data_IF_162224904249
#
_entry.id   IF_162224904249
#
_cell.length_a   1.000
_cell.length_b   1.000
_cell.length_c   1.000
_cell.angle_alpha   90.00
_cell.angle_beta   90.00
_cell.angle_gamma   90.00
#
_symmetry.space_group_name_H-M   'P 1'
#
loop_
_entity.id
_entity.type
_entity.pdbx_description
1 polymer ?
#
# COMPACT_ATOMS: atom_id res chain seq x y z
N UNK A 1 -23.21 21.02 10.71
CA UNK A 1 -22.63 19.17 10.76
C UNK A 1 -22.28 19.40 9.28
N UNK A 2 -21.22 19.77 9.13
CA UNK A 2 -19.66 18.96 9.51
C UNK A 2 -19.71 17.62 9.29
N UNK A 3 -18.36 17.56 8.36
CA UNK A 3 -18.10 16.27 7.82
C UNK A 3 -17.61 15.82 6.57
N UNK A 4 -18.53 16.02 5.37
CA UNK A 4 -17.84 15.62 4.40
C UNK A 4 -17.19 16.38 3.14
N UNK A 5 -15.88 17.17 3.88
CA UNK A 5 -14.87 17.88 2.56
C UNK A 5 -13.81 16.90 2.91
N UNK A 6 -13.64 15.63 3.56
CA UNK A 6 -12.33 14.71 2.98
C UNK A 6 -11.94 13.88 2.23
N UNK A 7 -12.66 13.44 1.28
CA UNK A 7 -12.73 12.48 0.09
C UNK A 7 -12.10 13.04 -0.95
N UNK A 8 -11.94 14.11 -1.32
CA UNK A 8 -11.29 14.31 -2.78
C UNK A 8 -9.76 14.84 -2.29
N UNK A 9 -8.94 15.01 -1.11
CA UNK A 9 -7.39 15.19 -1.10
C UNK A 9 -6.16 13.67 -1.21
N UNK A 10 -7.42 12.89 -0.91
CA UNK A 10 -6.58 11.79 -0.52
C UNK A 10 -6.18 10.68 -1.58
N UNK A 11 -6.15 10.89 -3.13
CA UNK A 11 -5.03 10.68 -3.89
C UNK A 11 -4.04 11.22 -4.38
N UNK A 12 -3.86 12.65 -3.38
CA UNK A 12 -2.80 13.38 -3.98
C UNK A 12 -1.86 13.80 -2.28
N UNK A 13 -2.66 13.11 -1.16
CA UNK A 13 -1.93 13.73 -0.15
C UNK A 13 -1.43 11.92 0.14
N UNK A 14 -1.90 10.83 0.12
CA UNK A 14 -0.73 9.78 0.32
C UNK A 14 0.47 9.80 -0.56
N UNK A 15 0.98 10.52 -1.58
CA UNK A 15 1.70 10.33 -2.78
C UNK A 15 2.26 11.37 -2.02
N UNK A 16 2.08 12.08 -1.17
CA UNK A 16 2.78 13.21 -0.97
C UNK A 16 4.02 12.68 0.35
N UNK A 17 3.72 11.64 0.89
CA UNK A 17 4.38 11.49 1.94
C UNK A 17 5.94 10.86 1.77
N UNK A 18 5.94 10.48 0.66
CA UNK A 18 7.50 9.91 -0.21
C UNK A 18 7.83 10.93 -1.21
N UNK A 19 8.81 11.41 -1.63
CA UNK A 19 9.69 12.64 -2.37
C UNK A 19 9.89 11.04 -3.53
N UNK A 20 10.11 10.08 -3.21
CA UNK A 20 9.99 9.57 -4.72
C UNK A 20 8.64 8.71 -5.72
N UNK A 21 7.74 9.05 -4.96
CA UNK A 21 6.60 8.91 -5.95
C UNK A 21 5.88 9.55 -7.05
N UNK A 22 6.61 10.52 -7.17
CA UNK A 22 5.71 11.73 -8.21
C UNK A 22 6.15 11.81 -9.82
N UNK A 23 6.91 10.59 -10.06
CA UNK A 23 7.16 10.10 -11.31
C UNK A 23 7.20 8.64 -12.12
N UNK A 24 6.24 8.03 -11.12
CA UNK A 24 5.47 6.66 -11.83
C UNK A 24 4.62 6.89 -12.54
N UNK A 25 4.26 6.93 -13.99
CA UNK A 25 3.11 6.93 -14.51
C UNK A 25 2.38 5.87 -14.48
N UNK A 26 2.60 5.06 -13.77
CA UNK A 26 2.14 3.59 -13.57
C UNK A 26 0.87 3.68 -12.46
N UNK A 27 0.06 2.44 -13.17
CA UNK A 27 -1.43 2.40 -12.08
C UNK A 27 -1.29 1.94 -11.28
N UNK A 28 -1.93 1.72 -10.18
CA UNK A 28 -1.65 1.34 -9.09
C UNK A 28 -1.12 0.14 -8.31
N UNK A 29 -1.71 -1.04 -9.14
CA UNK A 29 -1.55 -2.50 -9.38
C UNK A 29 -0.32 -2.87 -10.24
N UNK A 30 0.43 -2.01 -11.10
CA UNK A 30 1.72 -2.17 -11.34
C UNK A 30 2.80 -1.56 -10.24
N UNK A 31 2.18 -0.73 -9.66
CA UNK A 31 3.03 -0.40 -9.02
C UNK A 31 3.05 -1.37 -7.23
N UNK A 32 1.72 -1.58 -7.17
CA UNK A 32 1.90 -2.66 -6.06
C UNK A 32 2.81 -3.71 -6.32
N UNK A 33 2.99 -4.62 -7.34
CA UNK A 33 3.47 -5.67 -7.93
C UNK A 33 5.03 -5.24 -8.06
N UNK A 34 5.58 -4.10 -8.37
CA UNK A 34 7.16 -3.92 -8.52
C UNK A 34 7.64 -3.86 -7.12
N UNK A 35 6.70 -3.53 -5.87
CA UNK A 35 7.25 -2.80 -4.98
C UNK A 35 7.13 -4.16 -4.31
N UNK A 36 6.67 -5.32 -4.06
CA UNK A 36 5.97 -6.59 -3.84
C UNK A 36 7.71 -7.06 -4.30
N UNK A 37 7.63 -7.29 -5.64
CA UNK A 37 9.10 -7.85 -6.31
C UNK A 37 10.24 -7.65 -5.70
N UNK A 38 10.91 -6.01 -5.48
CA UNK A 38 11.29 -5.97 -4.58
C UNK A 38 11.73 -6.16 -2.93
N UNK A 39 10.57 -6.32 -2.29
CA UNK A 39 10.16 -6.71 -1.22
C UNK A 39 11.03 -8.57 -1.04
N UNK A 40 10.33 -9.57 -2.24
CA UNK A 40 10.98 -10.90 -1.91
C UNK A 40 12.84 -10.43 -2.12
N UNK A 41 12.58 -9.67 -3.22
CA UNK A 41 14.42 -9.60 -3.65
C UNK A 41 15.36 -9.16 -2.07
N UNK A 42 15.09 -8.87 -1.56
CA UNK A 42 15.58 -8.00 -0.13
C UNK A 42 15.46 -8.99 1.17
N UNK A 43 14.28 -9.53 1.20
CA UNK A 43 14.09 -10.44 2.36
C UNK A 43 14.95 -11.69 2.48
N UNK A 44 15.26 -12.14 1.67
CA UNK A 44 16.23 -13.50 2.20
C UNK A 44 17.80 -13.26 2.22
N UNK A 45 18.16 -11.94 1.53
CA UNK A 45 18.95 -11.22 1.64
C UNK A 45 19.41 -11.03 2.95
N UNK A 46 18.74 -10.75 4.23
CA UNK A 46 18.68 -10.41 5.45
C UNK A 46 19.11 -11.59 6.30
N UNK A 47 19.08 -12.79 6.01
CA UNK A 47 19.65 -13.79 6.49
C UNK A 47 21.08 -14.10 6.57
N UNK A 48 21.72 -13.23 5.52
CA UNK A 48 23.09 -13.91 4.94
C UNK A 48 24.10 -12.31 5.49
N UNK A 49 23.18 -11.52 6.22
CA UNK A 49 24.09 -10.40 6.37
C UNK A 49 24.77 -10.37 7.48
N UNK A 50 26.34 -10.72 7.96
CA UNK A 50 27.10 -10.84 8.70
C UNK A 50 27.76 -9.49 9.75
N UNK A 51 27.16 -8.51 9.10
CA UNK A 51 27.60 -7.23 9.30
C UNK A 51 26.50 -5.93 9.61
N UNK A 52 26.52 -5.60 10.84
CA UNK A 52 26.20 -4.18 11.16
C UNK A 52 26.00 -3.39 9.91
N UNK A 53 26.64 -2.96 8.78
CA UNK A 53 26.54 -2.03 8.07
C UNK A 53 25.81 -2.55 6.87
N UNK A 54 26.15 -3.96 6.60
CA UNK A 54 25.15 -4.71 5.46
C UNK A 54 23.60 -4.49 5.98
N UNK A 55 23.42 -4.95 7.07
CA UNK A 55 21.74 -5.16 7.78
C UNK A 55 21.69 -3.82 8.16
N UNK A 56 22.05 -2.35 7.85
CA UNK A 56 21.62 -1.45 7.69
C UNK A 56 21.02 -0.86 6.14
N UNK A 57 22.02 -1.11 5.21
CA UNK A 57 21.87 -0.83 3.91
C UNK A 57 20.28 -1.69 3.36
N UNK A 58 20.37 -3.23 3.65
CA UNK A 58 19.34 -3.34 3.46
C UNK A 58 18.24 -3.11 4.26
N UNK A 59 18.28 -3.16 5.14
CA UNK A 59 16.83 -2.13 5.80
C UNK A 59 16.56 -0.78 5.75
N UNK A 60 17.46 0.05 4.88
CA UNK A 60 17.04 1.30 4.06
C UNK A 60 16.36 0.72 2.90
N UNK A 61 16.91 -0.06 1.68
CA UNK A 61 16.14 -0.22 0.82
C UNK A 61 14.52 -1.41 1.01
N UNK A 62 14.71 -2.32 2.12
CA UNK A 62 13.27 -3.17 2.55
C UNK A 62 12.42 -1.84 3.03
N UNK A 63 13.41 -0.91 3.72
CA UNK A 63 12.01 0.13 3.97
C UNK A 63 11.34 0.82 2.37
N UNK A 64 12.13 1.54 1.60
CA UNK A 64 11.51 1.74 0.27
C UNK A 64 10.47 0.64 -0.05
N UNK A 65 10.68 -0.53 -0.10
CA UNK A 65 9.95 -1.33 -0.78
C UNK A 65 8.37 -1.73 -0.03
N UNK A 66 8.80 -1.61 1.59
CA UNK A 66 7.82 -1.47 2.13
C UNK A 66 6.49 -0.35 2.27
N UNK A 67 7.25 0.69 1.67
CA UNK A 67 6.05 1.96 1.70
C UNK A 67 5.64 2.11 0.25
N UNK A 68 6.26 1.23 -0.68
CA UNK A 68 5.95 1.16 -1.98
C UNK A 68 4.58 -0.05 -1.61
N UNK A 69 4.62 -1.06 -1.27
CA UNK A 69 3.32 -2.14 -1.00
C UNK A 69 2.43 -1.47 -0.06
N UNK A 70 2.39 -0.81 0.73
CA UNK A 70 1.87 -0.31 1.51
C UNK A 70 0.76 1.37 1.13
N UNK A 71 1.45 1.74 0.39
CA UNK A 71 0.65 3.02 -0.21
C UNK A 71 -0.08 2.50 -1.01
N UNK A 72 0.55 1.47 -1.87
CA UNK A 72 0.16 0.60 -3.51
C UNK A 72 -0.95 0.07 -3.08
N UNK A 73 -0.83 -0.78 -1.90
CA UNK A 73 -2.41 -1.99 -1.36
C UNK A 73 -2.94 -1.10 -0.80
N UNK A 74 -3.01 0.18 0.22
CA UNK A 74 -3.87 0.90 0.36
C UNK A 74 -4.68 1.19 -0.90
N UNK A 75 -3.71 1.83 -2.03
CA UNK A 75 -4.43 2.63 -3.22
C UNK A 75 -5.56 1.36 -3.52
N UNK A 76 -4.71 0.71 -3.93
CA UNK A 76 -5.25 -0.96 -4.84
C UNK A 76 -7.15 -0.91 -4.43
N UNK A 77 -6.81 -1.23 -2.81
CA UNK A 77 -8.18 -1.57 -2.30
C UNK A 77 -8.95 -0.31 -2.09
N UNK A 78 -8.61 0.75 -2.17
CA UNK A 78 -9.67 1.88 -2.52
C UNK A 78 -10.28 2.06 -4.15
N UNK A 79 -9.60 1.85 -5.05
CA UNK A 79 -10.07 1.85 -6.24
C UNK A 79 -10.63 0.57 -6.31
N UNK A 80 -10.33 -0.74 -6.03
CA UNK A 80 -11.52 -1.59 -6.04
C UNK A 80 -12.89 -1.76 -5.60
N UNK A 81 -12.96 -1.18 -4.23
CA UNK A 81 -14.13 -1.42 -3.46
C UNK A 81 -15.00 -0.35 -3.92
N UNK A 82 -16.58 -0.51 -4.57
CA UNK A 82 -17.17 -0.11 -4.63
C UNK A 82 -17.64 1.54 -3.73
N UNK A 83 -17.73 2.82 -4.14
CA UNK A 83 -18.10 3.78 -3.03
C UNK A 83 -18.79 3.86 -2.24
N UNK A 84 -19.79 3.23 -2.74
CA UNK A 84 -21.06 3.30 -1.31
C UNK A 84 -20.82 2.47 -0.04
N UNK A 85 -20.09 1.28 -0.49
CA UNK A 85 -18.93 0.28 0.97
C UNK A 85 -17.67 0.60 1.09
N UNK A 86 -17.21 1.53 0.55
CA UNK A 86 -15.52 1.86 0.74
C UNK A 86 -15.50 1.59 2.11
N UNK A 87 -15.98 2.08 3.05
CA UNK A 87 -15.36 2.00 4.63
C UNK A 87 -15.65 0.47 5.10
N UNK A 88 -16.44 -0.15 4.55
CA UNK A 88 -16.67 -1.65 4.55
C UNK A 88 -14.76 -2.19 4.65
N UNK A 89 -14.78 -1.95 2.95
CA UNK A 89 -13.65 -2.60 2.49
C UNK A 89 -12.55 -2.40 2.94
N UNK A 90 -12.47 -0.86 3.43
CA UNK A 90 -10.78 -0.45 3.75
C UNK A 90 -10.75 -0.56 5.31
N UNK A 91 -12.03 -1.36 5.97
CA UNK A 91 -12.47 -1.44 7.46
C UNK A 91 -11.37 -2.49 7.44
N UNK A 92 -11.85 -3.75 6.75
CA UNK A 92 -11.45 -5.15 6.54
C UNK A 92 -9.85 -5.18 6.05
N UNK A 93 -9.22 -4.32 5.60
CA UNK A 93 -7.75 -4.14 4.91
C UNK A 93 -7.28 -3.37 6.39
N UNK A 94 -7.81 -2.47 6.69
CA UNK A 94 -6.77 -2.39 8.13
C UNK A 94 -7.11 -3.14 9.74
N UNK A 95 -8.30 -3.85 9.78
CA UNK A 95 -8.00 -4.73 10.17
C UNK A 95 -7.21 -6.31 9.94
N UNK A 96 -7.22 -6.40 9.27
CA UNK A 96 -5.70 -7.83 8.27
C UNK A 96 -4.68 -7.02 8.88
N UNK A 97 -4.37 -5.84 9.10
CA UNK A 97 -3.05 -4.97 9.23
C UNK A 97 -2.90 -5.48 10.58
N UNK A 98 -4.04 -4.84 11.08
CA UNK A 98 -4.12 -5.11 12.94
C UNK A 98 -3.41 -6.20 13.54
N UNK A 99 -4.42 -7.13 13.01
CA UNK A 99 -4.25 -8.39 13.18
C UNK A 99 -2.82 -9.28 12.68
N UNK A 100 -2.12 -8.71 11.51
CA UNK A 100 -1.15 -9.02 11.23
C UNK A 100 0.22 -8.76 12.62
N UNK A 101 0.18 -7.15 12.72
CA UNK A 101 0.47 -6.31 13.54
C UNK A 101 0.86 -7.54 14.93
N UNK A 102 -0.61 -7.64 15.74
CA UNK A 102 -0.48 -8.51 16.95
C UNK A 102 0.24 -9.92 16.82
N UNK A 103 -0.15 -10.66 15.70
CA UNK A 103 0.97 -11.92 15.36
C UNK A 103 2.36 -11.96 14.87
N UNK A 104 2.31 -10.94 14.42
CA UNK A 104 3.95 -10.86 14.14
C UNK A 104 5.27 -11.13 15.56
N UNK A 105 5.26 -10.36 16.13
CA UNK A 105 5.86 -10.38 17.19
C UNK A 105 5.61 -12.08 18.33
N UNK A 106 4.46 -12.54 18.08
CA UNK A 106 4.03 -14.24 18.81
C UNK A 106 4.72 -14.87 17.99
N UNK A 107 4.90 -15.37 16.30
CA UNK A 107 4.78 -16.16 15.94
C UNK A 107 6.57 -15.58 15.51
N UNK A 108 7.24 -14.31 15.70
CA UNK A 108 8.80 -14.06 15.58
C UNK A 108 8.90 -14.49 16.51
N UNK A 109 8.56 -14.54 18.34
CA UNK A 109 9.41 -15.00 19.37
C UNK A 109 9.28 -16.17 19.71
N UNK A 110 8.16 -16.82 19.09
CA UNK A 110 8.02 -18.82 18.93
C UNK A 110 9.13 -19.10 18.14
N UNK A 111 9.93 -18.60 17.28
CA UNK A 111 10.49 -18.96 16.05
C UNK A 111 11.84 -18.84 16.58
N UNK A 112 12.08 -17.62 16.87
CA UNK A 112 13.81 -17.36 17.86
C UNK A 112 14.14 -18.25 18.92
N UNK A 113 13.49 -19.02 19.55
CA UNK A 113 13.46 -19.80 20.79
C UNK A 113 13.67 -21.23 20.23
N UNK A 114 12.95 -21.42 19.14
CA UNK A 114 12.92 -22.75 18.77
C UNK A 114 14.14 -23.25 17.83
N UNK A 115 14.44 -22.31 16.89
CA UNK A 115 15.08 -23.01 15.13
C UNK A 115 16.55 -21.92 15.20
N UNK A 116 16.35 -21.04 14.67
CA UNK A 116 17.41 -19.66 14.30
C UNK A 116 16.63 -18.17 13.64
N UNK A 117 17.51 -17.19 13.52
CA UNK A 117 16.87 -15.96 13.10
C UNK A 117 16.53 -16.12 12.21
N UNK A 118 17.53 -16.58 10.50
CA UNK A 118 17.41 -16.97 9.71
C UNK A 118 16.23 -17.71 9.01
N UNK A 119 15.53 -18.22 9.84
CA UNK A 119 14.14 -18.93 9.16
C UNK A 119 13.33 -17.95 9.66
N UNK A 120 13.60 -16.90 10.18
CA UNK A 120 11.99 -16.05 10.56
C UNK A 120 12.39 -14.98 8.84
N UNK A 121 13.50 -14.87 8.45
CA UNK A 121 13.44 -14.72 7.08
C UNK A 121 13.01 -15.56 5.76
N UNK A 122 13.38 -16.70 6.58
CA UNK A 122 12.63 -17.57 4.73
C UNK A 122 11.01 -17.74 5.08
N UNK A 123 10.63 -17.85 6.35
CA UNK A 123 9.03 -18.10 6.22
C UNK A 123 8.40 -16.61 6.59
N UNK A 124 9.03 -15.40 6.65
CA UNK A 124 8.38 -14.19 5.86
C UNK A 124 8.25 -14.23 4.33
N UNK A 125 9.32 -14.76 3.49
CA UNK A 125 10.15 -14.63 2.32
C UNK A 125 8.59 -15.54 1.72
N UNK A 126 8.33 -16.66 2.08
CA UNK A 126 7.13 -17.41 1.76
C UNK A 126 5.98 -16.87 1.52
N UNK A 127 5.37 -16.07 2.81
CA UNK A 127 4.01 -15.53 3.19
C UNK A 127 4.19 -14.21 1.69
N UNK A 128 5.31 -13.55 1.78
CA UNK A 128 5.04 -12.70 0.88
C UNK A 128 5.15 -13.26 -1.00
N UNK A 129 6.22 -14.15 -0.82
CA UNK A 129 5.82 -14.84 -2.34
C UNK A 129 4.30 -15.32 -2.32
N UNK A 130 3.65 -15.95 -1.67
CA UNK A 130 2.03 -16.42 -1.08
C UNK A 130 1.56 -15.02 -1.91
N UNK A 131 1.82 -14.08 -1.10
CA UNK A 131 1.36 -12.25 -0.93
C UNK A 131 1.53 -11.97 -2.80
N UNK A 132 2.54 -12.08 -3.10
CA UNK A 132 2.56 -11.86 -4.82
C UNK A 132 1.97 -12.45 -5.68
N UNK A 133 1.61 -14.07 -5.64
CA UNK A 133 0.98 -15.34 -6.26
C UNK A 133 -0.64 -14.66 -6.02
N UNK A 134 -1.01 -14.57 -5.13
CA UNK A 134 -2.69 -14.31 -4.72
C UNK A 134 -2.48 -12.90 -5.42
N UNK A 135 -1.66 -11.75 -5.24
CA UNK A 135 -1.91 -10.15 -5.91
C UNK A 135 -2.10 -9.97 -7.84
N UNK A 136 -1.42 -11.70 -8.11
CA UNK A 136 -1.48 -11.91 -9.28
C UNK A 136 -2.90 -12.04 -10.21
N UNK A 137 -4.13 -12.57 -9.16
CA UNK A 137 -4.94 -13.13 -9.39
C UNK A 137 -5.98 -11.95 -9.12
N UNK A 138 -5.85 -10.87 -8.58
CA UNK A 138 -6.33 -9.68 -8.52
C UNK A 138 -6.83 -9.40 -9.86
N UNK A 139 -8.09 -9.30 -10.27
CA UNK A 139 -8.78 -8.52 -11.66
C UNK A 139 -8.63 -7.28 -11.04
N UNK A 140 -8.03 -6.08 -11.63
CA UNK A 140 -8.05 -4.89 -11.60
C UNK A 140 -8.19 -4.23 -12.90
N UNK A 141 -10.14 -3.17 -12.42
CA UNK A 141 -10.51 -2.63 -13.70
C UNK A 141 -9.48 -1.59 -13.58
N UNK A 142 -8.90 -1.31 -15.02
CA UNK A 142 -8.05 -0.20 -15.35
C UNK A 142 -8.72 1.28 -15.20
N UNK A 143 -8.88 1.50 -14.34
CA UNK A 143 -9.18 3.32 -14.30
C UNK A 143 -8.18 4.30 -15.07
N UNK A 144 -8.81 4.50 -16.13
CA UNK A 144 -7.92 5.42 -17.26
C UNK A 144 -7.54 6.27 -15.86
N UNK A 145 -6.02 6.83 -16.11
CA UNK A 145 -5.62 7.85 -15.61
C UNK A 145 -6.33 9.37 -16.62
N UNK A 146 -6.96 9.73 -15.93
CA UNK A 146 -7.64 11.24 -16.20
C UNK A 146 -6.76 11.98 -16.30
N UNK A 147 -5.93 12.17 -16.64
CA UNK A 147 -5.06 13.65 -16.72
C UNK A 147 -6.10 14.81 -17.34
N UNK A 148 -7.14 14.71 -17.35
CA UNK A 148 -8.72 15.81 -17.83
C UNK A 148 -9.48 15.53 -17.30
N UNK A 149 -10.14 15.90 -16.10
CA UNK A 149 -11.25 16.41 -15.64
C UNK A 149 -12.53 15.22 -15.91
N UNK A 150 -12.56 14.28 -15.61
CA UNK A 150 -13.61 13.21 -15.47
C UNK A 150 -14.72 13.94 -14.59
N UNK A 151 -16.20 14.27 -15.61
CA UNK A 151 -16.79 14.49 -15.00
C UNK A 151 -17.75 13.89 -14.19
N UNK A 152 -17.33 13.76 -13.11
CA UNK A 152 -17.93 12.54 -11.89
C UNK A 152 -19.10 13.35 -11.87
N UNK A 153 -20.22 14.02 -12.41
CA UNK A 153 -21.35 14.39 -12.02
C UNK A 153 -21.75 14.47 -13.73
N UNK A 154 -23.30 14.29 -13.99
CA UNK A 154 -23.73 14.64 -15.68
C UNK A 154 -24.29 15.99 -14.87
N UNK A 155 -23.41 17.01 -15.36
CA UNK A 155 -24.33 18.68 -15.41
C UNK A 155 -23.64 19.56 -14.92
N UNK A 156 -22.20 19.20 -13.62
CA UNK A 156 -21.58 20.60 -13.24
C UNK A 156 -20.54 20.97 -14.06
N UNK A 157 -20.71 21.51 -14.83
CA UNK A 157 -19.71 22.81 -15.23
C UNK A 157 -19.15 23.67 -14.38
N UNK A 158 -17.67 23.44 -14.04
CA UNK A 158 -16.93 24.47 -13.46
C UNK A 158 -17.55 25.30 -12.39
N UNK A 159 -17.98 24.89 -11.17
CA UNK A 159 -18.84 26.57 -10.33
C UNK A 159 -17.61 27.18 -10.76
N UNK A 160 -19.13 28.56 -11.19
CA UNK A 160 -19.09 29.91 -11.34
C UNK A 160 -18.18 30.50 -9.91
N UNK A 161 -17.28 31.10 -9.62
CA UNK A 161 -17.01 31.51 -8.01
C UNK A 161 -17.88 32.34 -8.36
N UNK A 162 -18.97 32.60 -6.75
CA UNK A 162 -19.94 34.35 -6.73
C UNK A 162 -20.95 33.31 -6.25
N UNK A 163 -21.23 31.92 -6.25
CA UNK A 163 -22.83 31.40 -5.83
C UNK A 163 -22.89 30.76 -4.42
N UNK A 164 -22.45 30.97 -3.47
CA UNK A 164 -22.95 30.94 -1.76
C UNK A 164 -22.85 32.37 -0.71
N UNK A 165 -24.26 32.80 -0.73
CA UNK A 165 -24.20 33.29 0.71
C UNK A 165 -23.86 32.64 1.72
N UNK A 166 -22.66 32.80 2.27
CA UNK A 166 -22.73 32.06 3.91
C UNK A 166 -23.94 32.66 5.35
N UNK A 167 -24.57 31.72 6.18
CA UNK A 167 -25.11 32.06 6.67
C UNK A 167 -24.23 32.68 7.96
#
# INVERSE_FOLDING_TARGET
>A
MATLRACLPYRRCCFAQWPVLPWIPWGAKPTYMAGLFFFIAITPLHAWAGTLSVLLILRFFHGMAWGVVTTGGSTLVADIVPPLRRGEGIGYFGMSFTAAMALGPVLGLSLMHKISYEWLFYLTTVIVLFTFVLANFIHYPQLPFSAGGVNVFPGTRFMKPGLYPWP
#
